data_IF_282062625502
#
_entry.id   IF_282062625502
#
_cell.length_a   1.000
_cell.length_b   1.000
_cell.length_c   1.000
_cell.angle_alpha   90.00
_cell.angle_beta   90.00
_cell.angle_gamma   90.00
#
_symmetry.space_group_name_H-M   'P 1'
#
loop_
_entity.id
_entity.type
_entity.pdbx_description
1 polymer ?
#
# COMPACT_ATOMS: atom_id res chain seq x y z
N UNK A 1 9.59 -11.01 -31.44
CA UNK A 1 11.23 -10.89 -31.99
C UNK A 1 11.75 -10.50 -31.41
N UNK A 2 12.65 -11.34 -30.12
CA UNK A 2 13.29 -11.15 -29.06
C UNK A 2 14.83 -11.08 -29.87
N UNK A 3 15.36 -9.96 -30.21
CA UNK A 3 17.11 -9.79 -31.45
C UNK A 3 17.46 -10.21 -30.03
N UNK A 4 17.98 -11.43 -30.56
CA UNK A 4 19.63 -11.66 -29.29
C UNK A 4 20.53 -10.91 -29.63
N UNK A 5 20.96 -10.40 -28.30
CA UNK A 5 21.96 -8.69 -28.48
C UNK A 5 23.17 -9.19 -29.85
N UNK A 6 23.52 -8.61 -30.45
CA UNK A 6 24.33 -9.36 -31.54
C UNK A 6 25.59 -8.69 -30.82
N UNK A 7 26.50 -9.00 -29.85
CA UNK A 7 27.38 -8.59 -28.62
C UNK A 7 27.28 -8.94 -27.07
N UNK A 8 26.18 -10.22 -27.03
CA UNK A 8 25.98 -10.71 -25.99
C UNK A 8 27.60 -10.88 -25.11
N UNK A 9 28.15 -12.14 -25.59
CA UNK A 9 29.35 -12.25 -25.65
C UNK A 9 30.47 -11.95 -25.18
N UNK A 10 30.32 -10.69 -25.86
CA UNK A 10 31.37 -9.96 -25.60
C UNK A 10 31.15 -9.13 -24.40
N UNK A 11 29.65 -8.32 -24.01
CA UNK A 11 29.48 -8.38 -23.14
C UNK A 11 29.79 -8.63 -21.57
N UNK A 12 29.30 -10.34 -21.84
CA UNK A 12 29.38 -11.08 -20.65
C UNK A 12 31.43 -11.03 -20.26
N UNK A 13 32.25 -11.12 -21.54
CA UNK A 13 33.67 -11.20 -21.70
C UNK A 13 34.13 -9.82 -21.22
N UNK A 14 33.31 -8.97 -21.15
CA UNK A 14 33.95 -7.67 -20.85
C UNK A 14 33.89 -7.92 -19.16
N UNK A 15 32.59 -8.14 -18.69
CA UNK A 15 32.47 -8.40 -17.74
C UNK A 15 33.24 -9.36 -16.35
N UNK A 16 33.99 -10.24 -17.23
CA UNK A 16 34.59 -11.63 -16.63
C UNK A 16 36.32 -10.76 -16.28
N UNK A 17 36.66 -9.90 -17.50
CA UNK A 17 37.55 -9.07 -17.38
C UNK A 17 37.67 -8.02 -15.98
N UNK A 18 36.59 -6.92 -16.27
CA UNK A 18 36.05 -6.32 -15.26
C UNK A 18 36.46 -6.69 -13.35
N UNK A 19 35.76 -8.23 -13.27
CA UNK A 19 35.79 -8.41 -11.86
C UNK A 19 37.08 -8.93 -11.76
N UNK A 20 37.97 -10.06 -12.71
CA UNK A 20 38.82 -10.21 -12.59
C UNK A 20 39.69 -9.35 -12.33
N UNK A 21 40.06 -8.24 -13.32
CA UNK A 21 40.50 -6.94 -12.81
C UNK A 21 40.75 -6.48 -11.23
N UNK A 22 39.14 -6.44 -10.90
CA UNK A 22 39.29 -6.02 -9.42
C UNK A 22 40.05 -6.95 -8.63
N UNK A 23 39.78 -8.04 -8.51
CA UNK A 23 40.53 -9.05 -7.78
C UNK A 23 41.93 -9.03 -7.86
N UNK A 24 42.23 -8.94 -8.90
CA UNK A 24 43.94 -8.80 -9.08
C UNK A 24 44.88 -7.59 -8.86
N UNK A 25 43.71 -6.81 -8.59
CA UNK A 25 44.23 -5.93 -7.33
C UNK A 25 44.68 -5.72 -6.19
N UNK A 26 43.73 -6.88 -5.38
CA UNK A 26 43.84 -6.90 -4.26
C UNK A 26 44.95 -8.40 -3.96
N UNK A 27 45.46 -8.14 -3.23
CA UNK A 27 47.04 -8.55 -3.25
C UNK A 27 47.04 -10.31 -2.67
N UNK A 28 45.55 -10.39 -2.03
CA UNK A 28 45.20 -11.91 -1.57
C UNK A 28 45.05 -12.76 -2.77
N UNK A 29 44.79 -12.29 -4.33
CA UNK A 29 44.16 -12.83 -5.38
C UNK A 29 45.52 -12.19 -6.39
N UNK A 30 46.44 -11.32 -6.14
CA UNK A 30 47.68 -11.27 -7.24
C UNK A 30 49.09 -12.29 -6.69
N UNK A 31 49.11 -13.18 -8.06
CA UNK A 31 50.18 -14.09 -7.40
C UNK A 31 50.97 -13.21 -8.36
N UNK A 32 52.32 -12.89 -8.24
CA UNK A 32 53.73 -11.82 -8.02
C UNK A 32 54.59 -12.78 -9.42
N UNK A 33 54.33 -14.09 -9.38
CA UNK A 33 54.59 -15.46 -10.12
C UNK A 33 54.25 -15.48 -11.23
N UNK A 34 52.79 -15.06 -11.08
CA UNK A 34 52.63 -15.09 -12.83
C UNK A 34 52.90 -14.31 -13.90
N UNK A 35 53.90 -12.95 -13.20
CA UNK A 35 54.64 -11.83 -14.50
C UNK A 35 56.04 -12.93 -14.85
N UNK A 36 56.56 -14.03 -13.98
CA UNK A 36 57.92 -14.66 -14.63
C UNK A 36 57.11 -15.99 -15.41
N UNK A 37 56.33 -16.65 -14.91
CA UNK A 37 56.21 -17.99 -15.59
C UNK A 37 54.26 -18.41 -15.32
N UNK A 38 54.12 -19.06 -16.24
CA UNK A 38 52.68 -19.60 -16.21
C UNK A 38 52.30 -20.13 -15.00
N UNK A 39 51.18 -19.70 -14.26
CA UNK A 39 50.88 -20.31 -12.84
C UNK A 39 50.13 -21.53 -12.71
N UNK A 40 50.58 -22.49 -12.55
CA UNK A 40 49.56 -23.91 -12.59
C UNK A 40 48.31 -23.75 -12.13
N UNK A 41 47.54 -24.46 -12.67
CA UNK A 41 45.85 -24.43 -12.87
C UNK A 41 45.42 -24.48 -11.06
N UNK A 42 46.23 -25.76 -10.54
CA UNK A 42 45.94 -26.35 -9.21
C UNK A 42 46.71 -25.17 -7.98
N UNK A 43 47.22 -24.09 -8.29
CA UNK A 43 47.73 -23.13 -7.35
C UNK A 43 46.58 -21.60 -7.22
N UNK A 44 46.37 -21.53 -8.46
CA UNK A 44 45.18 -20.65 -8.58
C UNK A 44 43.90 -20.91 -7.79
N UNK A 45 42.97 -19.81 -7.34
CA UNK A 45 41.96 -19.83 -6.48
C UNK A 45 40.98 -20.36 -7.02
N UNK A 46 39.99 -20.85 -6.52
CA UNK A 46 38.75 -21.67 -7.27
C UNK A 46 38.53 -21.01 -7.69
N UNK A 47 37.61 -19.37 -7.18
CA UNK A 47 37.17 -18.39 -8.05
C UNK A 47 37.85 -17.82 -9.24
N UNK A 48 39.07 -17.97 -9.43
CA UNK A 48 39.64 -17.33 -10.57
C UNK A 48 39.55 -18.41 -11.56
N UNK A 49 39.64 -19.78 -11.50
CA UNK A 49 39.67 -21.21 -12.14
C UNK A 49 38.39 -20.41 -12.90
N UNK A 50 37.00 -20.47 -12.06
CA UNK A 50 35.99 -20.77 -12.89
C UNK A 50 35.39 -19.52 -13.45
N UNK A 51 36.39 -18.38 -13.73
CA UNK A 51 35.70 -16.89 -14.44
C UNK A 51 36.59 -17.68 -16.05
N UNK A 52 37.97 -18.01 -15.65
CA UNK A 52 38.67 -18.63 -16.77
C UNK A 52 37.82 -19.89 -17.65
N UNK A 53 37.77 -20.88 -16.50
CA UNK A 53 36.55 -21.94 -17.42
C UNK A 53 35.51 -21.32 -18.17
N UNK A 54 34.65 -20.47 -17.87
CA UNK A 54 33.61 -19.78 -18.63
C UNK A 54 34.21 -19.03 -19.45
N UNK A 55 35.01 -18.14 -19.40
CA UNK A 55 35.54 -17.71 -20.53
C UNK A 55 36.21 -18.70 -21.82
N UNK A 56 36.72 -19.46 -21.01
CA UNK A 56 37.06 -20.78 -22.40
C UNK A 56 35.50 -20.99 -23.21
N UNK A 57 34.67 -21.55 -22.31
CA UNK A 57 33.78 -22.30 -22.63
C UNK A 57 32.97 -21.31 -23.58
N UNK A 58 32.93 -19.63 -23.40
CA UNK A 58 32.58 -18.79 -24.49
C UNK A 58 33.63 -18.61 -25.82
N UNK A 59 34.29 -19.24 -26.05
CA UNK A 59 35.53 -18.83 -27.14
C UNK A 59 34.57 -19.95 -28.17
N UNK A 60 34.21 -18.95 -29.49
CA UNK A 60 33.89 -20.06 -30.68
C UNK A 60 31.93 -19.42 -30.55
N UNK A 61 32.04 -18.93 -29.34
CA UNK A 61 30.26 -18.80 -28.84
C UNK A 61 29.75 -17.44 -30.13
N UNK A 62 28.63 -18.14 -31.09
CA UNK A 62 28.22 -16.59 -31.61
C UNK A 62 26.56 -16.24 -30.93
N UNK A 63 26.17 -17.12 -30.32
CA UNK A 63 24.65 -16.49 -29.49
C UNK A 63 24.69 -16.64 -28.10
N UNK A 64 24.70 -16.02 -27.56
CA UNK A 64 24.72 -16.22 -25.96
C UNK A 64 23.34 -17.22 -25.51
N UNK A 65 22.09 -16.89 -26.72
CA UNK A 65 21.05 -18.08 -26.68
C UNK A 65 21.54 -19.37 -26.57
N UNK A 66 22.56 -19.62 -27.06
CA UNK A 66 23.26 -21.22 -27.07
C UNK A 66 24.15 -22.10 -25.63
N UNK A 67 23.62 -20.88 -24.69
CA UNK A 67 24.61 -21.24 -24.16
C UNK A 67 23.84 -21.65 -22.72
N UNK A 68 24.05 -21.77 -21.15
CA UNK A 68 23.11 -21.94 -20.28
C UNK A 68 23.33 -20.98 -19.25
N UNK A 69 22.27 -20.38 -19.20
CA UNK A 69 22.19 -19.30 -18.35
C UNK A 69 22.85 -18.96 -16.99
N UNK A 70 22.49 -20.79 -16.54
CA UNK A 70 23.51 -20.25 -14.65
C UNK A 70 24.98 -20.15 -15.02
N UNK A 71 25.14 -21.43 -16.15
CA UNK A 71 26.75 -21.23 -16.00
C UNK A 71 27.22 -20.34 -16.43
N UNK A 72 26.76 -18.91 -16.97
CA UNK A 72 27.25 -17.58 -17.28
C UNK A 72 27.38 -17.15 -16.21
N UNK A 73 26.35 -17.20 -14.98
CA UNK A 73 26.06 -16.62 -13.80
C UNK A 73 26.83 -17.07 -12.64
N UNK A 74 27.45 -18.24 -12.63
CA UNK A 74 28.07 -18.98 -11.61
C UNK A 74 28.73 -18.60 -10.92
N UNK A 75 29.89 -17.90 -11.92
CA UNK A 75 31.54 -17.27 -11.65
C UNK A 75 30.72 -15.99 -10.67
N UNK A 76 30.19 -15.34 -11.23
CA UNK A 76 29.37 -14.27 -10.33
C UNK A 76 29.11 -14.22 -8.99
N UNK A 77 28.28 -14.78 -9.18
CA UNK A 77 27.29 -15.49 -7.70
C UNK A 77 28.70 -15.98 -7.10
N UNK A 78 28.89 -17.15 -7.20
CA UNK A 78 29.85 -17.48 -5.89
C UNK A 78 31.62 -16.51 -5.38
N UNK A 79 31.48 -15.09 -6.23
CA UNK A 79 31.97 -14.42 -5.89
C UNK A 79 31.62 -13.62 -4.16
N UNK A 80 30.00 -13.68 -4.79
CA UNK A 80 28.69 -12.57 -4.10
C UNK A 80 28.78 -13.28 -2.81
N UNK A 81 28.92 -14.72 -3.26
CA UNK A 81 28.38 -16.09 -2.09
C UNK A 81 29.97 -16.26 -0.89
N UNK A 82 31.04 -15.50 -1.37
CA UNK A 82 32.60 -15.49 -1.22
C UNK A 82 32.45 -14.98 0.42
N UNK A 83 32.84 -15.20 1.44
CA UNK A 83 33.57 -14.26 2.49
C UNK A 83 34.61 -13.98 2.57
N UNK A 84 35.57 -14.83 1.38
CA UNK A 84 36.99 -13.94 1.26
C UNK A 84 36.98 -12.66 0.48
N UNK A 85 36.14 -12.10 -0.29
CA UNK A 85 35.57 -11.42 -1.42
C UNK A 85 35.68 -10.04 -0.40
N UNK A 86 36.03 -8.94 -0.95
CA UNK A 86 35.67 -7.93 -0.27
C UNK A 86 34.54 -6.86 -0.95
N UNK A 87 33.96 -6.25 -0.08
CA UNK A 87 33.36 -5.36 -0.64
C UNK A 87 33.13 -4.31 -2.33
N UNK A 88 34.68 -4.13 -2.59
CA UNK A 88 34.55 -3.67 -3.90
C UNK A 88 34.59 -4.63 -4.86
N UNK A 89 35.40 -6.19 -4.56
CA UNK A 89 35.04 -7.31 -5.51
C UNK A 89 33.87 -7.75 -5.65
N UNK A 90 32.83 -7.99 -4.42
CA UNK A 90 31.27 -8.19 -4.11
C UNK A 90 30.55 -7.04 -4.79
N UNK A 91 30.96 -5.95 -5.17
CA UNK A 91 30.21 -4.79 -6.07
C UNK A 91 30.36 -4.80 -6.96
N UNK A 92 31.42 -5.22 -7.51
CA UNK A 92 31.60 -5.33 -9.16
C UNK A 92 30.89 -6.47 -9.52
N UNK A 93 30.91 -8.12 -9.08
CA UNK A 93 30.09 -8.62 -9.29
C UNK A 93 28.69 -8.37 -9.19
N UNK A 94 28.49 -7.85 -9.02
CA UNK A 94 26.70 -7.40 -8.05
C UNK A 94 26.41 -6.74 -9.89
N UNK A 95 27.44 -5.64 -10.13
CA UNK A 95 27.59 -4.55 -10.96
C UNK A 95 27.03 -5.71 -12.37
N UNK A 96 27.91 -6.49 -12.29
CA UNK A 96 27.79 -7.49 -13.28
C UNK A 96 26.67 -7.77 -13.96
N UNK A 97 26.21 -8.58 -12.67
CA UNK A 97 24.61 -9.12 -12.86
C UNK A 97 23.61 -8.44 -12.90
N UNK A 98 24.12 -7.38 -12.53
CA UNK A 98 22.84 -5.75 -12.74
C UNK A 98 22.70 -5.53 -14.34
N UNK A 99 24.08 -5.49 -14.64
CA UNK A 99 24.22 -5.17 -15.96
C UNK A 99 23.36 -6.56 -17.21
N UNK A 100 24.19 -7.74 -17.15
CA UNK A 100 23.12 -9.07 -17.59
C UNK A 100 21.50 -8.79 -17.25
N UNK A 101 21.17 -8.29 -16.21
CA UNK A 101 19.42 -8.45 -16.23
C UNK A 101 18.99 -6.85 -17.03
N UNK A 102 19.56 -5.84 -16.30
CA UNK A 102 18.64 -4.69 -17.80
C UNK A 102 19.82 -4.65 -19.18
N UNK A 103 20.52 -5.51 -19.89
CA UNK A 103 20.90 -5.61 -21.18
C UNK A 103 20.41 -6.82 -21.43
N UNK A 104 19.07 -7.51 -20.94
CA UNK A 104 18.50 -8.27 -21.24
C UNK A 104 19.04 -10.01 -21.73
N UNK A 105 20.11 -9.86 -21.18
CA UNK A 105 21.33 -10.93 -21.62
C UNK A 105 21.22 -12.48 -21.19
N UNK A 106 20.17 -12.45 -19.82
CA UNK A 106 19.09 -13.36 -19.20
C UNK A 106 17.86 -13.70 -20.27
N UNK A 107 17.54 -14.00 -21.16
CA UNK A 107 16.55 -13.91 -21.56
C UNK A 107 15.44 -14.58 -20.64
N UNK A 108 14.20 -14.52 -20.87
CA UNK A 108 12.95 -15.52 -20.50
C UNK A 108 13.00 -16.91 -20.86
N UNK A 109 13.10 -16.90 -22.45
CA UNK A 109 13.28 -18.33 -22.41
C UNK A 109 14.54 -18.82 -22.63
N UNK A 110 15.46 -18.39 -21.80
CA UNK A 110 17.12 -18.79 -22.37
C UNK A 110 16.91 -20.61 -21.39
N UNK A 111 18.15 -21.34 -21.54
CA UNK A 111 18.35 -22.91 -20.56
C UNK A 111 18.53 -22.40 -19.61
N UNK A 112 17.94 -22.65 -18.49
CA UNK A 112 17.83 -22.32 -17.16
C UNK A 112 17.77 -20.84 -16.83
N UNK A 113 17.62 -20.10 -17.82
CA UNK A 113 17.41 -18.87 -17.48
C UNK A 113 15.98 -18.93 -16.38
N UNK A 114 15.27 -19.51 -16.07
CA UNK A 114 14.35 -19.98 -15.13
C UNK A 114 15.84 -19.79 -13.82
N UNK A 115 16.08 -21.05 -12.70
CA UNK A 115 17.07 -21.19 -11.78
C UNK A 115 18.39 -19.97 -11.82
N UNK A 116 19.38 -19.41 -13.01
CA UNK A 116 19.67 -18.43 -13.00
C UNK A 116 19.29 -17.24 -12.15
N UNK A 117 18.36 -16.63 -12.35
CA UNK A 117 17.94 -15.53 -11.56
C UNK A 117 17.69 -15.81 -9.81
N UNK A 118 17.27 -17.03 -9.73
CA UNK A 118 16.77 -17.21 -8.21
C UNK A 118 18.12 -17.17 -7.63
N UNK A 119 19.19 -17.98 -8.20
CA UNK A 119 21.17 -17.59 -7.86
C UNK A 119 21.07 -16.39 -7.76
N UNK A 120 20.79 -15.04 -8.78
CA UNK A 120 20.94 -14.26 -8.24
C UNK A 120 20.00 -13.16 -7.02
N UNK A 121 18.78 -13.88 -7.15
CA UNK A 121 17.98 -13.17 -5.51
C UNK A 121 18.52 -13.76 -4.62
N UNK A 122 18.46 -14.87 -4.28
CA UNK A 122 19.12 -15.26 -3.28
C UNK A 122 20.40 -14.99 -2.88
N UNK A 123 21.61 -14.64 -3.65
CA UNK A 123 22.86 -14.68 -3.67
C UNK A 123 22.59 -13.05 -2.77
N UNK A 124 21.90 -12.10 -3.58
CA UNK A 124 22.04 -10.56 -3.16
C UNK A 124 21.08 -10.48 -2.01
N UNK A 125 20.32 -11.42 -2.26
CA UNK A 125 19.28 -11.31 -0.63
C UNK A 125 20.47 -11.95 0.91
N UNK A 126 21.37 -12.78 0.66
CA UNK A 126 22.45 -13.36 1.68
C UNK A 126 23.94 -12.26 1.41
N UNK A 127 23.95 -11.49 0.80
CA UNK A 127 25.16 -10.48 0.29
C UNK A 127 25.22 -10.03 1.57
N UNK A 128 25.96 -9.83 2.66
CA UNK A 128 26.72 -9.12 3.77
C UNK A 128 27.81 -8.23 3.19
N UNK A 129 27.12 -6.97 3.36
CA UNK A 129 28.22 -5.68 2.85
C UNK A 129 29.09 -5.49 4.37
N UNK A 130 30.38 -5.85 4.23
CA UNK A 130 31.19 -5.46 5.27
C UNK A 130 31.51 -4.10 4.97
N UNK A 131 31.23 -3.24 6.05
CA UNK A 131 32.20 -1.86 6.40
C UNK A 131 33.63 -2.27 6.39
N UNK A 132 34.21 -1.65 5.80
CA UNK A 132 35.38 -1.99 5.56
C UNK A 132 36.20 -1.37 6.91
N UNK A 133 36.62 -2.30 7.78
CA UNK A 133 37.96 -2.52 8.70
C UNK A 133 36.62 -2.60 9.86
N UNK A 134 36.68 -3.73 10.97
CA UNK A 134 37.65 -4.32 11.92
C UNK A 134 37.64 -5.73 12.24
N UNK A 135 38.17 -6.67 12.83
CA UNK A 135 38.47 -8.14 13.28
C UNK A 135 37.62 -7.76 14.34
N UNK A 136 36.72 -8.44 14.48
CA UNK A 136 36.75 -9.88 15.47
C UNK A 136 35.50 -10.70 15.50
N UNK A 137 36.08 -12.30 15.35
CA UNK A 137 35.19 -13.41 15.51
C UNK A 137 33.75 -13.41 15.86
N UNK A 138 32.75 -13.74 14.73
CA UNK A 138 31.30 -14.39 15.36
C UNK A 138 30.92 -15.59 14.55
N UNK A 139 30.52 -16.75 15.29
CA UNK A 139 30.59 -17.63 14.81
C UNK A 139 28.70 -18.53 14.03
N UNK A 140 29.08 -18.76 13.17
CA UNK A 140 27.63 -19.93 12.28
C UNK A 140 26.68 -19.12 12.43
N UNK A 141 25.81 -19.66 11.46
CA UNK A 141 24.33 -20.16 11.04
C UNK A 141 24.24 -21.17 10.09
N UNK A 142 23.42 -22.12 10.39
CA UNK A 142 23.26 -23.48 9.76
C UNK A 142 22.95 -23.72 8.11
N UNK A 143 23.48 -24.66 7.26
CA UNK A 143 23.40 -24.75 6.24
C UNK A 143 21.84 -25.74 6.13
N UNK A 144 20.69 -25.13 5.89
CA UNK A 144 19.62 -25.53 5.38
C UNK A 144 19.74 -24.92 3.68
N UNK A 145 19.86 -26.36 2.76
CA UNK A 145 19.57 -26.55 1.47
C UNK A 145 18.29 -26.44 1.40
N UNK A 146 17.78 -25.46 0.95
CA UNK A 146 16.41 -24.51 0.71
C UNK A 146 16.11 -25.37 -0.58
N UNK A 147 14.85 -26.23 -0.90
CA UNK A 147 14.66 -26.76 -2.35
C UNK A 147 14.49 -25.67 -3.34
N UNK A 148 15.16 -25.72 -4.51
CA UNK A 148 15.09 -24.30 -5.24
C UNK A 148 13.42 -24.72 -5.72
N UNK A 149 12.51 -24.00 -5.66
CA UNK A 149 11.45 -23.87 -6.52
C UNK A 149 11.68 -22.79 -7.49
N UNK A 150 11.19 -23.31 -8.83
CA UNK A 150 11.58 -22.22 -10.20
C UNK A 150 10.49 -21.13 -9.89
N UNK A 151 11.16 -20.12 -10.81
CA UNK A 151 11.20 -18.60 -10.76
C UNK A 151 8.92 -18.41 -10.51
N UNK A 152 9.00 -17.45 -9.34
CA UNK A 152 7.85 -16.60 -9.40
C UNK A 152 7.37 -16.32 -8.19
N UNK A 153 6.26 -15.94 -7.73
CA UNK A 153 5.82 -15.30 -6.92
C UNK A 153 6.57 -15.89 -5.72
N UNK A 154 6.92 -17.08 -5.25
CA UNK A 154 7.66 -17.60 -3.84
C UNK A 154 9.06 -16.76 -3.69
N UNK A 155 9.28 -16.23 -4.66
CA UNK A 155 10.70 -15.88 -4.34
C UNK A 155 10.28 -13.98 -4.31
N UNK A 156 9.75 -13.42 -4.91
CA UNK A 156 9.34 -12.14 -4.99
C UNK A 156 8.88 -12.03 -3.64
N UNK A 157 8.22 -12.73 -2.77
CA UNK A 157 7.19 -13.00 -1.55
C UNK A 157 8.64 -13.23 -0.73
N UNK A 158 9.76 -13.90 -0.77
CA UNK A 158 10.89 -14.32 0.43
C UNK A 158 11.59 -12.40 -0.05
N UNK A 159 12.05 -12.14 -1.33
CA UNK A 159 12.52 -11.34 -1.24
C UNK A 159 11.91 -9.78 -0.38
N UNK A 160 10.67 -9.31 -1.18
CA UNK A 160 9.65 -8.73 -0.39
C UNK A 160 9.59 -8.71 1.57
N UNK A 161 9.82 -10.31 1.90
CA UNK A 161 9.83 -10.42 3.26
C UNK A 161 11.30 -9.80 3.74
N UNK A 162 12.23 -10.26 3.16
CA UNK A 162 13.63 -9.90 3.54
C UNK A 162 13.91 -8.10 3.47
N UNK A 163 13.21 -7.62 2.13
CA UNK A 163 13.13 -6.03 2.47
C UNK A 163 12.35 -5.70 3.36
N UNK A 164 11.17 -5.78 3.72
CA UNK A 164 10.80 -5.59 4.85
C UNK A 164 11.53 -5.84 5.97
N UNK A 165 11.87 -6.80 6.65
CA UNK A 165 12.89 -7.18 7.89
C UNK A 165 13.86 -6.15 7.59
N UNK A 166 14.26 -5.63 6.72
CA UNK A 166 15.61 -4.51 6.66
C UNK A 166 15.15 -3.35 7.19
N UNK A 167 14.02 -2.94 7.26
CA UNK A 167 13.25 -2.06 7.56
C UNK A 167 12.30 -1.79 8.76
N UNK A 168 12.87 -3.10 9.64
CA UNK A 168 12.26 -3.24 10.98
C UNK A 168 12.81 -2.41 11.99
N UNK A 169 11.96 -1.65 12.95
CA UNK A 169 12.25 -0.80 13.48
C UNK A 169 12.98 -1.07 14.70
N UNK A 170 13.79 0.11 15.19
CA UNK A 170 15.37 -0.28 15.78
C UNK A 170 16.05 -0.90 15.26
N UNK A 171 16.12 -0.95 14.01
CA UNK A 171 17.34 -1.38 13.08
C UNK A 171 17.89 -0.30 13.17
N UNK A 172 19.56 -0.22 12.65
CA UNK A 172 20.84 0.78 12.02
C UNK A 172 19.91 1.83 11.20
N UNK A 173 20.00 3.32 11.15
CA UNK A 173 19.21 4.23 10.88
C UNK A 173 19.90 4.09 9.12
N UNK A 174 20.79 3.62 8.61
CA UNK A 174 21.47 3.50 7.47
C UNK A 174 21.05 2.08 6.70
N UNK A 175 20.39 1.48 7.11
CA UNK A 175 20.18 -0.15 7.16
C UNK A 175 18.26 0.16 6.81
N UNK A 176 17.73 0.82 7.43
CA UNK A 176 16.30 1.17 7.51
C UNK A 176 16.45 2.26 6.47
N UNK A 177 17.15 2.95 6.49
CA UNK A 177 17.02 3.83 4.74
C UNK A 177 17.23 3.34 3.60
N UNK A 178 18.12 2.54 3.90
CA UNK A 178 18.68 1.16 2.35
C UNK A 178 17.08 0.87 2.34
N UNK A 179 16.99 -0.16 3.10
CA UNK A 179 15.82 -1.06 2.43
C UNK A 179 14.72 -0.49 2.19
N UNK A 180 14.31 1.04 2.73
CA UNK A 180 12.96 1.75 2.83
C UNK A 180 13.37 2.24 1.39
N UNK A 181 14.31 2.17 0.90
CA UNK A 181 14.64 2.94 -0.51
C UNK A 181 15.10 2.02 -1.84
N UNK A 182 14.71 0.75 -1.41
CA UNK A 182 14.95 -0.49 -2.16
C UNK A 182 13.21 -0.76 -2.25
N UNK A 183 12.65 -0.65 -1.53
CA UNK A 183 11.24 -1.39 -1.12
C UNK A 183 10.73 -0.21 -2.16
N UNK A 184 10.79 1.27 -2.19
CA UNK A 184 10.01 1.96 -2.68
C UNK A 184 10.34 2.18 -4.33
N UNK A 185 12.09 1.47 -4.65
CA UNK A 185 12.48 1.58 -5.98
C UNK A 185 11.30 0.16 -6.82
N UNK A 186 11.32 -1.28 -5.84
CA UNK A 186 10.44 -2.21 -6.37
C UNK A 186 9.08 -1.53 -6.38
N UNK A 187 8.43 -0.97 -5.60
CA UNK A 187 6.95 -0.10 -5.56
C UNK A 187 6.71 0.52 -6.75
N UNK A 188 7.77 1.28 -7.32
CA UNK A 188 7.66 2.34 -8.14
C UNK A 188 7.70 1.65 -9.54
N UNK A 189 8.73 0.41 -9.28
CA UNK A 189 9.17 -0.46 -10.57
C UNK A 189 7.41 -1.75 -11.10
N UNK A 190 7.46 -2.10 -9.69
CA UNK A 190 6.53 -3.41 -10.37
C UNK A 190 4.88 -2.80 -10.50
N UNK A 191 4.65 -1.53 -9.96
CA UNK A 191 3.31 -1.04 -9.71
C UNK A 191 2.13 -2.20 -9.68
N UNK A 192 1.40 -1.98 -10.29
CA UNK A 192 0.00 -2.66 -10.27
C UNK A 192 -0.09 -4.40 -10.07
N UNK A 193 1.18 -4.30 -10.85
CA UNK A 193 2.04 -6.07 -10.81
C UNK A 193 1.64 -6.71 -9.73
N UNK A 194 2.22 -6.09 -8.59
CA UNK A 194 2.11 -6.34 -7.21
C UNK A 194 0.76 -7.27 -7.10
N UNK A 195 -0.25 -6.36 -7.12
CA UNK A 195 -1.84 -6.90 -6.95
C UNK A 195 -2.52 -7.93 -7.18
N UNK A 196 -2.05 -8.31 -8.36
CA UNK A 196 -1.73 -9.54 -9.07
C UNK A 196 -1.86 -10.80 -8.19
N UNK A 197 -0.80 -10.89 -7.47
CA UNK A 197 -0.28 -12.30 -6.69
C UNK A 197 -0.71 -11.87 -4.87
N UNK A 198 -2.07 -12.56 -4.45
CA UNK A 198 -2.26 -12.79 -2.94
C UNK A 198 -1.02 -12.60 -2.32
N UNK A 199 0.19 -13.43 -2.55
CA UNK A 199 1.35 -13.61 -1.28
C UNK A 199 2.16 -12.93 -1.13
N UNK A 200 2.28 -11.90 -2.81
CA UNK A 200 2.95 -10.63 -2.42
C UNK A 200 2.08 -9.47 -1.64
N UNK A 201 0.89 -9.66 -1.89
CA UNK A 201 -0.44 -8.67 -0.99
C UNK A 201 -0.21 -9.00 0.49
N UNK A 202 -0.24 -10.21 0.64
CA UNK A 202 -0.74 -10.51 2.16
C UNK A 202 1.47 -10.01 2.73
N UNK A 203 2.45 -9.98 2.25
CA UNK A 203 3.63 -9.27 2.85
C UNK A 203 3.52 -7.81 2.93
N UNK A 204 2.51 -7.23 2.02
CA UNK A 204 2.46 -5.86 1.82
C UNK A 204 1.45 -5.21 3.10
N UNK A 205 0.31 -5.90 3.06
CA UNK A 205 -0.41 -5.98 4.14
C UNK A 205 -0.42 -6.11 5.64
N UNK A 206 0.85 -7.56 5.70
CA UNK A 206 1.13 -7.53 6.93
C UNK A 206 2.60 -6.81 7.57
N UNK A 207 3.57 -7.38 7.56
CA UNK A 207 5.16 -6.98 8.01
C UNK A 207 5.40 -5.64 7.72
N UNK A 208 4.99 -5.14 6.01
CA UNK A 208 5.78 -3.77 5.41
C UNK A 208 5.17 -3.06 5.95
N UNK A 209 3.27 -2.99 5.86
CA UNK A 209 2.64 -1.83 6.61
C UNK A 209 2.45 -1.94 8.30
N UNK A 210 2.93 -2.75 8.76
CA UNK A 210 3.18 -2.82 10.35
C UNK A 210 4.58 -2.08 10.24
N UNK A 211 5.58 -2.14 9.76
CA UNK A 211 7.12 -1.40 9.94
C UNK A 211 6.99 0.03 9.69
N UNK A 212 6.27 0.16 8.33
CA UNK A 212 5.90 1.35 7.71
C UNK A 212 5.18 2.17 8.79
N UNK A 213 4.28 2.02 9.44
CA UNK A 213 3.37 2.61 10.30
C UNK A 213 4.76 3.40 11.80
N UNK A 214 5.53 2.03 12.10
CA UNK A 214 7.00 1.87 13.45
C UNK A 214 7.59 2.61 12.72
N UNK A 215 8.16 2.52 12.03
CA UNK A 215 8.88 3.84 11.32
C UNK A 215 8.71 5.47 11.25
N UNK A 216 7.20 5.33 10.99
CA UNK A 216 6.58 6.89 10.98
C UNK A 216 6.41 7.82 12.20
N UNK A 217 6.66 6.67 13.23
CA UNK A 217 7.19 7.14 14.56
C UNK A 217 8.63 8.00 14.98
N UNK A 218 9.20 8.02 14.01
CA UNK A 218 10.28 8.46 13.72
C UNK A 218 10.36 10.06 14.23
N UNK A 219 11.59 10.70 15.21
CA UNK A 219 12.26 12.13 14.99
C UNK A 219 13.24 12.24 13.88
N UNK A 220 13.58 11.21 12.83
CA UNK A 220 14.39 11.62 11.95
C UNK A 220 14.20 12.12 11.02
N UNK A 221 13.94 12.72 10.24
CA UNK A 221 12.89 13.68 9.04
C UNK A 221 13.11 12.73 8.03
N UNK A 222 15.00 12.41 7.70
CA UNK A 222 15.21 11.45 6.37
C UNK A 222 13.99 9.83 6.31
N UNK A 223 14.13 9.44 7.32
CA UNK A 223 13.10 7.96 7.37
C UNK A 223 11.92 8.16 7.38
N UNK A 224 11.21 9.45 7.82
CA UNK A 224 9.81 9.90 7.65
C UNK A 224 9.45 10.10 6.59
N UNK A 225 10.47 11.06 5.11
CA UNK A 225 9.91 11.14 4.36
C UNK A 225 10.09 10.04 3.52
N UNK A 226 10.90 9.07 3.20
CA UNK A 226 11.31 7.91 2.86
C UNK A 226 9.76 7.24 3.39
N UNK A 227 9.87 7.29 4.33
CA UNK A 227 8.31 6.22 4.53
C UNK A 227 7.16 6.70 4.12
N UNK A 228 6.96 8.21 4.04
CA UNK A 228 5.26 8.77 3.40
C UNK A 228 5.60 8.57 2.39
N UNK A 229 6.58 8.54 1.54
CA UNK A 229 6.79 8.03 -0.03
C UNK A 229 6.30 6.47 -0.16
N UNK A 230 7.15 6.00 0.25
CA UNK A 230 6.72 4.40 0.31
C UNK A 230 5.34 4.02 0.49
N UNK A 231 5.23 4.69 1.40
CA UNK A 231 3.46 4.63 1.84
C UNK A 231 2.58 4.91 0.82
N UNK A 232 3.07 6.41 -0.19
CA UNK A 232 2.50 6.37 -1.16
C UNK A 232 2.15 5.91 -2.32
N UNK A 233 4.00 5.42 -2.74
CA UNK A 233 3.93 4.55 -3.96
C UNK A 233 2.79 3.42 -3.61
N UNK A 234 2.94 2.63 -1.74
CA UNK A 234 2.51 1.56 -1.80
C UNK A 234 1.01 1.41 -2.08
N UNK A 235 0.24 2.29 -1.87
CA UNK A 235 -0.99 2.75 -2.10
C UNK A 235 -1.39 2.95 -3.69
N UNK A 236 -0.85 3.96 -4.06
CA UNK A 236 -0.80 3.96 -5.42
C UNK A 236 -0.80 2.11 -6.65
N UNK A 237 0.18 1.21 -5.66
CA UNK A 237 0.16 0.40 -6.75
C UNK A 237 -1.01 -0.84 -6.57
N UNK A 238 -1.52 -0.61 -5.14
CA UNK A 238 -1.79 -2.04 -5.12
C UNK A 238 -3.48 -1.10 -3.50
N UNK A 239 -3.51 0.09 -4.15
CA UNK A 239 -5.20 0.78 -3.62
C UNK A 239 -6.38 -0.38 -3.25
N UNK A 240 -6.55 -1.33 -4.45
CA UNK A 240 -7.49 -2.36 -3.98
C UNK A 240 -7.79 -3.23 -2.92
N UNK A 241 -6.47 -3.49 -2.58
CA UNK A 241 -6.02 -3.93 -1.70
C UNK A 241 -5.94 -3.31 -0.05
N UNK A 242 -5.79 -2.22 -0.19
CA UNK A 242 -5.19 -1.70 0.77
C UNK A 242 -6.17 -0.38 1.73
N UNK A 243 -7.45 -0.33 1.54
CA UNK A 243 -8.38 0.20 2.11
C UNK A 243 -8.26 0.75 3.35
N UNK A 244 -8.30 -0.58 4.40
CA UNK A 244 -8.36 -0.82 5.69
C UNK A 244 -7.44 0.48 5.98
N UNK A 245 -5.74 -0.03 5.50
CA UNK A 245 -4.68 0.47 6.21
C UNK A 245 -4.07 1.85 5.67
N UNK A 246 -4.96 2.33 4.53
CA UNK A 246 -5.21 3.63 3.96
C UNK A 246 -5.97 4.41 5.44
N UNK A 247 -7.06 3.91 5.46
CA UNK A 247 -7.90 5.22 6.84
C UNK A 247 -6.65 4.81 8.14
N UNK A 248 -6.02 3.77 8.21
CA UNK A 248 -5.17 3.72 9.85
C UNK A 248 -3.98 4.60 9.54
N UNK A 249 -3.52 4.58 8.25
CA UNK A 249 -2.60 5.76 7.71
C UNK A 249 -2.60 6.74 7.84
N UNK A 250 -3.36 7.63 7.46
CA UNK A 250 -4.29 8.70 7.58
C UNK A 250 -4.14 8.69 9.01
N UNK A 251 -5.53 8.00 9.66
CA UNK A 251 -5.64 8.82 11.33
C UNK A 251 -4.41 8.72 11.69
N UNK A 252 -3.61 7.25 11.73
CA UNK A 252 -2.63 7.33 12.98
C UNK A 252 -1.43 8.05 12.55
N UNK A 253 -0.98 8.21 11.42
CA UNK A 253 0.61 8.55 11.21
C UNK A 253 -0.31 10.45 10.64
N UNK A 254 -0.79 10.74 9.55
CA UNK A 254 -0.69 12.22 9.30
C UNK A 254 -1.44 12.90 10.39
N UNK A 255 -2.89 12.44 10.65
CA UNK A 255 -3.39 13.28 11.86
C UNK A 255 -2.65 12.93 13.25
N UNK A 256 -2.14 12.36 13.68
CA UNK A 256 -1.06 12.36 14.78
C UNK A 256 0.12 13.47 14.55
N UNK A 257 0.47 13.52 13.19
CA UNK A 257 1.67 14.48 13.33
C UNK A 257 1.24 15.95 13.55
N UNK A 258 -0.08 16.10 12.76
CA UNK A 258 -0.93 17.28 12.65
C UNK A 258 -1.08 17.76 14.02
N UNK A 259 -1.92 16.96 14.53
CA UNK A 259 -2.32 17.29 15.88
C UNK A 259 -1.53 17.13 16.95
N UNK A 260 -0.32 16.87 17.27
CA UNK A 260 1.01 16.09 17.90
C UNK A 260 1.49 17.80 18.26
N UNK A 261 1.72 18.11 19.35
CA UNK A 261 1.85 19.36 20.00
C UNK A 261 3.63 19.41 20.05
N UNK A 262 4.27 18.19 20.30
CA UNK A 262 5.25 17.35 20.59
C UNK A 262 6.23 17.24 18.86
N UNK A 263 4.98 17.28 17.75
CA UNK A 263 5.84 17.39 16.40
C UNK A 263 6.50 18.54 15.69
N UNK A 264 7.43 18.47 15.35
CA UNK A 264 8.38 19.35 14.49
C UNK A 264 7.81 19.97 13.58
N UNK A 265 7.73 21.27 13.15
CA UNK A 265 7.29 22.16 11.99
C UNK A 265 7.73 21.38 10.42
N UNK A 266 8.93 20.32 10.95
CA UNK A 266 9.19 20.09 9.59
C UNK A 266 9.02 18.35 9.07
N UNK A 267 8.03 18.07 10.36
CA UNK A 267 7.45 16.91 10.64
C UNK A 267 5.99 16.94 9.92
N UNK A 268 5.18 18.32 10.22
CA UNK A 268 4.02 18.64 10.00
C UNK A 268 4.03 19.09 8.41
N UNK A 269 5.33 19.87 8.10
CA UNK A 269 5.08 20.01 6.60
C UNK A 269 5.34 19.14 5.92
N UNK A 270 5.95 17.61 6.32
CA UNK A 270 6.19 16.83 5.60
C UNK A 270 4.85 15.79 5.20
N UNK A 271 4.60 15.75 6.73
CA UNK A 271 3.14 14.87 6.44
C UNK A 271 2.06 15.95 5.12
N UNK A 272 1.96 17.39 5.37
CA UNK A 272 1.14 18.01 4.71
C UNK A 272 1.06 17.85 3.48
N UNK A 273 2.78 17.67 3.01
CA UNK A 273 3.05 17.70 1.62
C UNK A 273 2.90 15.96 0.88
N UNK A 274 2.94 15.25 2.01
CA UNK A 274 2.75 13.91 1.52
C UNK A 274 0.92 13.84 1.47
N UNK A 275 -0.47 13.91 2.26
CA UNK A 275 -1.34 14.41 1.75
C UNK A 275 -1.69 15.33 0.22
N UNK A 276 -0.64 16.12 0.39
CA UNK A 276 -1.08 17.00 -0.75
C UNK A 276 -1.03 16.08 -2.02
N UNK A 277 -0.08 15.00 -2.30
CA UNK A 277 0.94 14.21 -2.99
C UNK A 277 -0.38 12.96 -3.32
N UNK A 278 -1.38 12.52 -2.45
CA UNK A 278 -2.69 11.70 -2.30
C UNK A 278 -3.73 12.57 -2.94
N UNK A 279 -3.68 13.60 -2.43
CA UNK A 279 -5.19 14.73 -3.08
C UNK A 279 -4.68 14.91 -4.31
N UNK A 280 -3.43 14.68 -5.34
CA UNK A 280 -3.34 14.83 -6.29
C UNK A 280 -3.78 13.64 -7.14
N UNK A 281 -4.15 12.78 -6.48
CA UNK A 281 -4.37 11.12 -7.28
C UNK A 281 -6.20 11.18 -6.99
N UNK A 282 -6.80 11.82 -8.87
CA UNK A 282 -7.81 11.44 -8.15
C UNK A 282 -8.82 10.18 -8.11
N UNK A 283 -7.67 8.82 -8.68
CA UNK A 283 -8.57 7.66 -7.87
C UNK A 283 -8.14 7.65 -6.30
N UNK A 284 -7.22 8.24 -5.45
CA UNK A 284 -6.84 7.92 -4.04
C UNK A 284 -8.03 9.16 -3.24
N UNK A 285 -7.96 10.84 -4.18
CA UNK A 285 -8.87 11.55 -3.54
C UNK A 285 -9.96 10.97 -2.78
N UNK A 286 -10.75 10.71 -3.79
CA UNK A 286 -12.33 9.99 -3.05
C UNK A 286 -12.55 9.18 -2.39
N UNK A 287 -11.11 7.88 -1.76
CA UNK A 287 -11.19 7.21 -0.67
C UNK A 287 -10.32 7.98 0.11
N UNK A 288 -10.04 8.94 0.14
CA UNK A 288 -9.51 10.15 0.98
C UNK A 288 -10.15 10.52 1.53
N UNK A 289 -10.96 11.66 0.81
CA UNK A 289 -12.25 12.38 1.41
C UNK A 289 -13.45 11.56 2.39
N UNK A 290 -13.49 9.91 1.87
CA UNK A 290 -14.59 9.19 2.61
C UNK A 290 -13.93 8.72 3.90
N UNK A 291 -12.69 8.82 3.53
CA UNK A 291 -11.83 8.26 5.17
C UNK A 291 -11.74 9.54 6.00
N UNK A 292 -11.44 10.64 5.60
CA UNK A 292 -10.96 11.81 6.73
C UNK A 292 -12.79 12.37 6.73
N UNK A 293 -13.82 12.72 5.73
CA UNK A 293 -14.69 12.76 6.90
C UNK A 293 -15.44 11.37 7.68
N UNK A 294 -15.16 10.10 7.37
CA UNK A 294 -15.66 9.13 8.10
C UNK A 294 -14.55 9.27 9.90
N UNK A 295 -13.94 9.86 9.88
CA UNK A 295 -12.61 10.57 11.02
C UNK A 295 -13.36 11.23 11.47
N UNK A 296 -13.68 12.37 10.72
CA UNK A 296 -14.32 13.66 11.54
C UNK A 296 -15.89 13.57 12.19
N UNK A 297 -16.32 12.93 11.38
CA UNK A 297 -17.82 11.94 11.96
C UNK A 297 -17.19 10.98 13.40
N UNK A 298 -16.37 10.46 13.43
CA UNK A 298 -15.96 9.52 14.41
C UNK A 298 -15.44 10.57 15.74
N UNK A 299 -14.89 11.68 15.68
CA UNK A 299 -14.70 12.73 16.30
C UNK A 299 -15.51 14.08 16.49
N UNK A 300 -16.43 14.20 15.90
CA UNK A 300 -17.36 15.16 16.25
C UNK A 300 -18.62 13.92 17.04
N UNK A 301 -18.41 14.15 18.42
CA UNK A 301 -20.03 13.74 19.06
C UNK A 301 -20.75 15.24 18.63
N UNK A 302 -21.82 15.06 18.15
CA UNK A 302 -23.07 16.04 17.78
C UNK A 302 -23.27 16.78 19.40
N UNK A 303 -22.77 17.65 19.79
CA UNK A 303 -23.38 18.16 20.79
C UNK A 303 -24.05 19.51 19.99
N UNK A 304 -25.14 19.40 19.72
CA UNK A 304 -26.50 20.65 19.70
C UNK A 304 -27.54 19.90 20.11
N UNK A 305 -27.62 20.11 21.61
CA UNK A 305 -28.22 20.20 22.37
C UNK A 305 -27.75 21.67 23.34
N UNK A 306 -27.94 22.37 23.12
CA UNK A 306 -28.14 23.53 24.42
C UNK A 306 -27.59 25.12 23.74
N UNK A 307 -28.63 25.43 22.64
CA UNK A 307 -28.46 27.03 22.65
C UNK A 307 -29.77 27.71 23.17
N UNK A 308 -30.45 27.70 24.57
CA UNK A 308 -31.08 29.20 24.72
C UNK A 308 -31.02 29.51 26.24
N UNK A 309 -30.69 30.68 26.95
CA UNK A 309 -30.80 31.11 28.01
C UNK A 309 -29.12 31.28 28.97
N UNK A 310 -28.44 32.15 29.16
CA UNK A 310 -27.92 32.92 30.25
C UNK A 310 -28.14 34.47 29.39
N UNK A 311 -28.77 35.32 30.42
CA UNK A 311 -28.68 37.03 30.34
C UNK A 311 -27.19 37.09 30.90
N UNK A 312 -26.63 38.45 29.89
CA UNK A 312 -25.32 39.10 30.42
C UNK A 312 -25.85 40.14 31.45
N UNK A 313 -25.66 40.06 32.35
CA UNK A 313 -24.82 40.95 33.81
C UNK A 313 -23.39 40.34 33.90
N UNK A 314 -22.80 41.25 33.81
CA UNK A 314 -21.50 41.56 33.96
C UNK A 314 -21.15 41.47 35.60
N UNK A 315 -20.37 40.51 36.24
CA UNK A 315 -19.33 40.93 37.20
C UNK A 315 -18.38 39.27 37.10
N UNK A 316 -16.84 39.75 37.77
CA UNK A 316 -16.27 38.51 38.25
C UNK A 316 -15.30 37.72 37.01
N UNK A 317 -14.28 38.62 35.97
CA UNK A 317 -13.02 38.13 36.01
C UNK A 317 -12.56 38.13 37.56
N UNK A 318 -12.20 36.62 37.88
CA UNK A 318 -10.83 36.23 38.95
C UNK A 318 -11.58 35.39 40.03
N UNK A 319 -11.43 34.18 39.68
CA UNK A 319 -11.26 33.46 40.91
C UNK A 319 -10.78 31.58 39.70
N UNK A 320 -10.16 31.01 40.51
CA UNK A 320 -10.01 29.66 40.24
C UNK A 320 -9.23 29.11 39.11
N UNK A 321 -7.84 28.99 38.67
CA UNK A 321 -6.88 28.66 38.00
C UNK A 321 -7.14 27.13 39.28
N UNK A 322 -7.39 25.61 38.56
CA UNK A 322 -6.50 24.73 38.23
C UNK A 322 -7.34 23.51 37.99
N UNK A 323 -7.00 23.15 36.75
CA UNK A 323 -6.91 21.80 35.78
C UNK A 323 -7.13 20.43 36.41
N UNK A 324 -7.98 19.32 36.31
CA UNK A 324 -8.37 18.25 36.20
C UNK A 324 -9.07 17.70 35.25
N UNK A 325 -8.80 16.59 34.43
CA UNK A 325 -9.65 15.26 34.50
C UNK A 325 -9.08 14.14 34.27
N UNK A 326 -8.62 13.64 35.61
CA UNK A 326 -8.49 11.81 36.02
C UNK A 326 -9.72 11.43 35.78
N UNK A 327 -10.34 10.90 34.59
CA UNK A 327 -11.17 9.90 34.27
C UNK A 327 -11.36 8.80 32.91
N UNK A 328 -10.33 8.42 32.92
CA UNK A 328 -10.12 7.72 32.23
C UNK A 328 -9.27 6.30 32.36
N UNK A 329 -9.05 6.04 33.45
CA UNK A 329 -8.25 4.68 34.01
C UNK A 329 -9.09 3.64 34.56
N UNK A 330 -8.90 1.98 34.29
CA UNK A 330 -9.83 1.45 34.52
C UNK A 330 -10.06 0.35 33.51
N UNK A 331 -9.15 -0.53 33.10
CA UNK A 331 -8.28 -1.38 34.18
C UNK A 331 -7.24 -2.07 33.66
N UNK A 332 -5.93 -1.98 34.46
CA UNK A 332 -4.44 -3.06 33.97
C UNK A 332 -4.86 -3.50 35.35
N UNK A 333 -4.53 -4.93 35.49
CA UNK A 333 -4.28 -5.49 36.95
C UNK A 333 -2.93 -5.22 37.43
N UNK A 334 -2.81 -4.52 38.41
CA UNK A 334 -1.44 -4.19 39.40
C UNK A 334 -0.70 -5.95 40.09
N UNK A 335 0.08 -5.81 39.68
CA UNK A 335 0.91 -6.76 40.69
C UNK A 335 2.26 -6.44 40.19
N UNK A 336 3.29 -6.24 42.08
CA UNK A 336 4.30 -6.33 41.93
C UNK A 336 5.47 -6.29 40.99
N UNK A 337 6.84 -5.76 40.87
CA UNK A 337 7.90 -6.21 40.51
C UNK A 337 8.87 -7.24 40.78
N UNK A 338 8.99 -7.80 39.83
CA UNK A 338 10.22 -8.80 39.53
C UNK A 338 10.71 -9.09 38.14
N UNK A 339 12.24 -8.92 37.97
CA UNK A 339 13.16 -9.18 36.69
C UNK A 339 12.40 -10.41 36.25
N UNK A 340 12.56 -10.66 34.59
CA UNK A 340 12.54 -11.63 34.24
C UNK A 340 11.16 -12.20 33.65
N UNK A 341 10.24 -11.79 32.59
CA UNK A 341 10.07 -12.85 31.48
C UNK A 341 9.51 -12.03 30.46
N UNK A 342 9.83 -12.91 29.49
CA UNK A 342 9.90 -13.10 27.96
C UNK A 342 8.35 -12.39 27.68
N UNK A 343 7.80 -11.19 26.88
CA UNK A 343 6.70 -11.27 25.86
C UNK A 343 6.74 -12.22 25.10
N UNK A 344 5.46 -12.75 24.75
CA UNK A 344 5.57 -13.86 23.82
C UNK A 344 5.31 -12.99 22.32
N UNK A 345 5.54 -13.84 20.97
CA UNK A 345 5.98 -12.82 20.42
C UNK A 345 4.02 -12.48 19.20
N UNK A 346 3.59 -13.18 19.81
CA UNK A 346 2.69 -13.43 18.82
C UNK A 346 1.03 -12.49 19.03
N UNK A 347 1.20 -11.59 19.87
CA UNK A 347 -0.11 -10.45 20.01
C UNK A 347 0.12 -9.28 19.60
N UNK A 348 1.12 -8.88 18.12
CA UNK A 348 1.25 -7.95 17.43
C UNK A 348 0.42 -7.47 16.21
N UNK A 349 -0.88 -8.53 16.19
CA UNK A 349 -1.88 -8.32 14.99
C UNK A 349 -3.13 -8.44 15.65
N UNK A 350 -3.56 -8.42 16.59
CA UNK A 350 -4.85 -8.43 17.80
C UNK A 350 -5.67 -6.82 17.22
N UNK A 351 -4.59 -5.90 17.90
CA UNK A 351 -5.12 -4.58 17.35
C UNK A 351 -5.98 -3.80 16.11
N UNK A 352 -4.90 -4.94 14.64
CA UNK A 352 -5.41 -4.72 13.36
C UNK A 352 -6.53 -5.71 12.97
N UNK A 353 -7.07 -6.79 13.71
CA UNK A 353 -8.10 -7.59 14.07
C UNK A 353 -9.01 -6.99 14.78
N UNK A 354 -9.10 -5.98 15.49
CA UNK A 354 -10.26 -5.29 16.41
C UNK A 354 -10.07 -4.24 15.45
N UNK A 355 -9.37 -3.29 14.87
CA UNK A 355 -9.49 -2.17 14.11
C UNK A 355 -10.58 -2.98 12.89
N UNK A 356 -10.36 -4.52 12.63
CA UNK A 356 -10.95 -4.69 11.05
C UNK A 356 -11.88 -5.44 11.25
N UNK A 357 -12.91 -5.25 12.71
CA UNK A 357 -13.55 -6.15 12.94
C UNK A 357 -14.29 -5.13 13.27
N UNK A 358 -13.92 -3.76 14.32
CA UNK A 358 -14.66 -2.84 14.64
C UNK A 358 -14.98 -1.99 13.02
N UNK A 359 -14.33 -2.09 12.03
CA UNK A 359 -14.46 -0.64 10.80
C UNK A 359 -15.69 -2.50 10.02
N UNK A 360 -15.62 -3.38 9.95
CA UNK A 360 -16.60 -4.18 9.19
C UNK A 360 -17.60 -4.24 9.93
N UNK A 361 -17.77 -4.61 11.79
CA UNK A 361 -19.15 -3.71 12.41
C UNK A 361 -19.71 -2.53 11.82
N UNK A 362 -18.78 -1.52 11.88
CA UNK A 362 -19.46 -0.28 11.96
C UNK A 362 -19.90 0.14 10.26
N UNK A 363 -19.13 -0.76 9.10
CA UNK A 363 -20.04 -1.02 8.02
C UNK A 363 -21.50 -1.68 8.24
N UNK A 364 -21.31 -2.72 8.90
CA UNK A 364 -22.36 -4.05 8.70
C UNK A 364 -23.27 -3.16 9.57
N UNK A 365 -23.54 -2.31 10.65
CA UNK A 365 -24.35 -1.55 11.27
C UNK A 365 -24.72 -0.59 10.08
N UNK A 366 -23.64 0.86 9.63
CA UNK A 366 -24.59 1.68 8.79
C UNK A 366 -24.86 0.80 7.29
N UNK A 367 -25.49 -0.21 7.08
CA UNK A 367 -25.91 -0.91 6.00
C UNK A 367 -27.44 -1.41 6.74
N UNK A 368 -27.38 -1.65 7.91
CA UNK A 368 -28.41 -2.06 8.43
C UNK A 368 -28.91 -1.29 9.06
N UNK A 369 -28.02 0.14 9.26
CA UNK A 369 -29.49 1.27 9.71
C UNK A 369 -29.76 2.17 8.35
N UNK A 370 -29.07 2.07 7.42
CA UNK A 370 -29.92 2.60 6.46
C UNK A 370 -30.79 1.86 5.65
N UNK A 371 -30.50 0.49 5.88
CA UNK A 371 -31.74 -0.51 5.83
C UNK A 371 -33.55 -0.26 6.35
N UNK A 372 -32.98 -0.12 7.78
CA UNK A 372 -33.78 0.73 8.61
C UNK A 372 -34.58 1.83 8.72
N UNK A 373 -33.84 2.72 8.50
CA UNK A 373 -33.85 4.08 8.07
C UNK A 373 -35.20 4.26 6.32
N UNK A 374 -35.08 3.70 5.23
CA UNK A 374 -35.07 3.13 4.13
C UNK A 374 -36.62 2.53 4.51
N UNK A 375 -36.78 1.51 5.66
CA UNK A 375 -38.01 0.47 5.57
C UNK A 375 -39.11 1.15 6.68
N UNK A 376 -38.61 2.63 7.52
CA UNK A 376 -39.35 3.61 8.27
C UNK A 376 -39.76 4.33 7.15
N UNK A 377 -38.97 5.00 6.09
CA UNK A 377 -39.09 5.95 4.87
C UNK A 377 -40.30 5.39 4.22
N UNK A 378 -40.32 3.71 4.00
CA UNK A 378 -41.34 3.50 2.83
C UNK A 378 -42.61 3.33 3.43
N UNK A 379 -42.50 2.71 4.98
CA UNK A 379 -43.73 2.84 5.47
C UNK A 379 -44.81 4.26 5.83
N UNK A 380 -43.77 4.88 5.88
CA UNK A 380 -44.50 6.60 6.39
C UNK A 380 -44.82 6.97 5.17
N UNK A 381 -44.38 6.04 3.76
CA UNK A 381 -45.00 6.72 2.28
C UNK A 381 -46.18 6.24 2.09
N UNK A 382 -46.06 4.75 2.87
CA UNK A 382 -47.69 3.95 2.83
C UNK A 382 -48.93 3.83 3.44
N UNK A 383 -47.93 4.10 4.73
CA UNK A 383 -49.11 4.41 6.37
C UNK A 383 -49.22 5.51 7.54
N UNK A 384 -49.35 6.54 6.69
CA UNK A 384 -48.68 7.58 7.97
C UNK A 384 -49.47 7.79 9.16
N UNK A 385 -50.32 6.82 9.53
CA UNK A 385 -50.60 6.87 10.86
C UNK A 385 -50.35 5.60 11.56
N UNK A 386 -49.26 4.71 11.06
CA UNK A 386 -48.59 3.84 12.12
C UNK A 386 -47.60 3.60 11.73
N UNK A 387 -46.75 4.67 11.00
CA UNK A 387 -45.33 4.05 10.76
C UNK A 387 -44.51 4.99 11.79
N UNK A 388 -45.11 5.36 12.86
CA UNK A 388 -44.57 6.13 14.05
C UNK A 388 -44.30 4.66 15.02
N UNK A 389 -45.39 3.90 15.44
CA UNK A 389 -44.58 2.61 16.17
C UNK A 389 -44.04 1.73 15.09
N UNK A 390 -43.81 1.55 14.09
CA UNK A 390 -43.26 0.71 13.22
C UNK A 390 -41.70 1.67 13.37
N UNK A 391 -41.39 2.73 13.48
CA UNK A 391 -40.46 3.32 13.60
C UNK A 391 -39.92 2.80 15.06
N UNK A 392 -40.37 2.89 16.29
CA UNK A 392 -40.12 3.12 17.31
C UNK A 392 -39.56 1.46 17.87
N UNK A 393 -40.81 0.52 16.96
CA UNK A 393 -40.25 -0.99 16.66
C UNK A 393 -39.00 -1.05 16.04
N UNK A 394 -38.35 -0.69 15.27
CA UNK A 394 -37.18 -0.30 14.50
C UNK A 394 -36.43 0.20 14.74
N UNK A 395 -36.42 0.82 16.31
CA UNK A 395 -35.79 1.35 16.65
C UNK A 395 -34.84 2.81 16.26
N UNK A 396 -35.87 3.74 16.14
CA UNK A 396 -34.69 4.95 15.22
C UNK A 396 -35.69 5.93 15.57
N UNK A 397 -36.81 5.59 16.85
CA UNK A 397 -37.54 6.98 17.25
C UNK A 397 -37.75 6.21 18.91
N UNK A 398 -37.25 7.36 19.95
CA UNK A 398 -37.51 7.19 21.11
C UNK A 398 -39.34 6.53 21.55
N UNK A 399 -39.64 6.19 23.30
CA UNK A 399 -40.48 5.70 23.59
C UNK A 399 -40.68 6.79 24.86
N UNK A 400 -41.48 7.21 25.02
CA UNK A 400 -42.68 8.02 24.43
C UNK A 400 -41.38 9.17 23.46
N UNK A 401 -42.24 9.49 22.67
CA UNK A 401 -42.02 9.99 21.45
C UNK A 401 -41.75 12.10 21.53
N UNK A 402 -40.60 12.21 20.87
CA UNK A 402 -40.55 13.74 21.27
C UNK A 402 -40.20 14.87 19.96
N UNK A 403 -40.98 15.72 19.67
CA UNK A 403 -40.97 16.72 18.51
C UNK A 403 -39.80 16.65 17.85
N UNK A 404 -38.20 16.70 18.35
CA UNK A 404 -36.82 16.68 18.08
C UNK A 404 -36.65 15.26 17.56
N UNK A 405 -36.97 14.13 18.16
CA UNK A 405 -36.46 12.73 17.56
C UNK A 405 -37.19 12.65 16.35
N UNK A 406 -38.38 13.29 16.13
CA UNK A 406 -39.18 12.83 14.61
C UNK A 406 -38.66 13.78 13.77
N UNK A 407 -38.46 15.32 13.65
CA UNK A 407 -37.35 16.27 13.26
C UNK A 407 -35.75 15.79 12.81
N UNK A 408 -35.39 15.03 14.04
CA UNK A 408 -33.60 14.62 13.58
C UNK A 408 -34.20 13.17 12.57
N UNK A 409 -35.47 12.09 12.44
CA UNK A 409 -35.53 11.30 11.79
C UNK A 409 -35.81 11.84 10.21
N UNK A 410 -36.38 13.44 9.97
CA UNK A 410 -37.09 13.62 8.63
C UNK A 410 -35.64 13.87 7.98
N UNK A 411 -34.80 15.16 8.86
CA UNK A 411 -33.75 15.05 8.25
C UNK A 411 -32.56 14.20 7.59
N UNK A 412 -32.26 13.21 8.87
CA UNK A 412 -31.01 12.31 8.17
C UNK A 412 -31.76 10.96 7.11
N UNK A 413 -33.09 11.28 7.02
CA UNK A 413 -33.81 10.39 5.81
C UNK A 413 -33.97 10.44 4.46
N UNK A 414 -32.69 10.15 3.34
CA UNK A 414 -33.22 10.63 2.46
C UNK A 414 -34.53 10.06 1.66
N UNK A 415 -34.93 11.63 0.73
CA UNK A 415 -36.05 11.19 0.00
C UNK A 415 -36.79 11.70 0.26
N UNK A 416 -37.19 11.78 2.08
CA UNK A 416 -38.66 12.25 2.57
C UNK A 416 -38.76 13.88 2.84
N UNK A 417 -37.72 14.54 2.08
CA UNK A 417 -38.20 16.16 1.72
C UNK A 417 -38.39 16.39 -0.04
N UNK A 418 -38.93 15.43 -0.52
CA UNK A 418 -39.01 15.63 -2.05
C UNK A 418 -40.36 16.47 -2.08
N UNK A 419 -40.62 17.02 -3.57
CA UNK A 419 -42.17 17.75 -3.87
C UNK A 419 -42.83 16.10 -3.97
N UNK A 420 -44.20 15.49 -3.52
CA UNK A 420 -44.85 14.56 -3.72
C UNK A 420 -45.04 14.61 -5.10
N UNK A 421 -44.48 13.43 -5.90
CA UNK A 421 -45.33 13.00 -7.06
C UNK A 421 -46.13 13.19 -7.62
N UNK A 422 -46.71 14.58 -8.62
CA UNK A 422 -48.25 14.44 -9.04
C UNK A 422 -48.70 13.34 -9.85
N UNK A 423 -48.17 12.55 -10.39
CA UNK A 423 -48.30 12.53 -11.99
C UNK A 423 -47.50 10.84 -11.50
N UNK A 424 -48.36 9.47 -11.89
CA UNK A 424 -48.13 8.20 -12.24
C UNK A 424 -46.95 8.00 -13.00
N UNK A 425 -46.37 6.98 -13.89
CA UNK A 425 -45.34 6.26 -14.93
C UNK A 425 -46.63 6.06 -16.30
N UNK A 426 -47.67 5.64 -15.28
CA UNK A 426 -48.21 5.33 -16.44
C UNK A 426 -49.31 6.37 -17.22
N UNK A 427 -49.54 7.60 -16.50
CA UNK A 427 -49.92 8.61 -16.84
C UNK A 427 -48.85 9.46 -17.60
N UNK A 428 -47.85 9.52 -17.21
CA UNK A 428 -46.45 10.30 -17.69
C UNK A 428 -46.30 9.71 -19.57
N UNK A 429 -46.75 8.48 -19.27
CA UNK A 429 -46.25 7.73 -20.31
C UNK A 429 -47.52 8.05 -21.62
N UNK A 430 -48.66 7.57 -21.20
CA UNK A 430 -49.69 7.72 -21.84
C UNK A 430 -50.09 9.38 -22.14
N UNK A 431 -49.74 10.36 -21.52
CA UNK A 431 -49.65 11.28 -22.24
C UNK A 431 -48.54 11.65 -23.72
N UNK A 432 -47.20 11.46 -23.29
CA UNK A 432 -46.21 11.47 -24.12
C UNK A 432 -46.55 10.59 -25.73
N UNK A 433 -47.52 9.17 -25.21
CA UNK A 433 -48.20 8.63 -26.42
C UNK A 433 -48.97 8.95 -27.02
N UNK A 434 -49.92 10.06 -26.44
CA UNK A 434 -50.63 11.10 -27.32
C UNK A 434 -49.89 12.31 -28.17
N UNK A 435 -48.85 12.36 -28.16
CA UNK A 435 -48.00 13.19 -28.66
C UNK A 435 -48.00 12.85 -29.99
N UNK A 436 -47.80 13.45 -31.08
CA UNK A 436 -47.73 12.76 -32.50
C UNK A 436 -45.84 12.45 -32.31
N UNK A 437 -45.49 11.58 -33.21
CA UNK A 437 -44.22 11.24 -32.94
C UNK A 437 -42.56 12.09 -33.87
N UNK A 438 -43.56 12.83 -34.66
CA UNK A 438 -42.45 13.99 -35.35
C UNK A 438 -42.43 15.12 -33.97
N UNK A 439 -42.89 15.10 -33.17
CA UNK A 439 -42.84 15.94 -32.43
C UNK A 439 -42.24 15.55 -31.16
N UNK A 440 -41.60 14.54 -30.92
CA UNK A 440 -40.91 13.74 -29.59
C UNK A 440 -39.79 13.68 -29.88
N UNK A 441 -39.30 14.26 -31.19
CA UNK A 441 -37.55 14.86 -31.73
C UNK A 441 -37.03 15.00 -30.07
N UNK A 442 -37.20 16.45 -30.25
CA UNK A 442 -36.63 16.65 -28.53
C UNK A 442 -37.09 17.02 -27.56
N UNK A 443 -36.63 17.14 -25.96
CA UNK A 443 -37.38 16.86 -25.14
C UNK A 443 -38.11 18.51 -24.92
N UNK A 444 -37.54 19.31 -25.14
CA UNK A 444 -38.07 20.45 -24.62
C UNK A 444 -39.22 20.62 -26.18
N UNK A 445 -39.83 20.41 -26.61
CA UNK A 445 -40.78 20.06 -28.02
C UNK A 445 -42.26 19.08 -27.03
N UNK A 446 -41.36 17.83 -26.44
CA UNK A 446 -42.12 16.76 -25.93
C UNK A 446 -42.54 17.50 -24.46
N UNK A 447 -41.89 17.68 -23.84
CA UNK A 447 -42.53 18.62 -22.49
C UNK A 447 -43.67 20.05 -22.61
N UNK A 448 -43.20 20.52 -23.97
CA UNK A 448 -44.61 21.63 -24.35
C UNK A 448 -45.90 20.63 -24.72
N UNK A 449 -45.92 19.98 -25.74
CA UNK A 449 -46.68 19.32 -26.26
C UNK A 449 -47.65 18.21 -25.33
N UNK A 450 -46.83 17.46 -24.18
CA UNK A 450 -47.38 16.81 -23.47
C UNK A 450 -47.72 17.73 -22.31
N UNK A 451 -47.54 18.92 -21.68
CA UNK A 451 -48.18 19.35 -20.69
C UNK A 451 -47.05 18.82 -19.10
N UNK A 452 -46.30 18.17 -19.46
CA UNK A 452 -45.35 17.70 -18.60
C UNK A 452 -44.30 18.15 -18.41
N UNK A 453 -43.38 18.95 -17.58
CA UNK A 453 -42.23 19.50 -17.25
C UNK A 453 -41.82 18.21 -17.46
N UNK A 454 -40.17 19.09 -18.22
CA UNK A 454 -38.77 18.24 -18.88
C UNK A 454 -38.26 17.17 -17.84
N UNK A 455 -37.98 18.07 -16.97
CA UNK A 455 -37.40 17.48 -15.39
C UNK A 455 -38.32 16.19 -15.62
N UNK A 456 -39.56 16.16 -15.13
CA UNK A 456 -40.10 14.98 -14.71
C UNK A 456 -40.01 14.19 -16.12
N UNK A 457 -39.97 14.10 -17.38
CA UNK A 457 -39.91 13.51 -18.58
C UNK A 457 -38.45 12.65 -18.21
N UNK A 458 -37.31 13.14 -18.23
CA UNK A 458 -36.35 12.90 -18.23
C UNK A 458 -36.03 11.57 -16.84
N UNK A 459 -36.58 12.37 -15.83
CA UNK A 459 -36.90 11.21 -14.18
C UNK A 459 -37.11 9.97 -14.46
N UNK A 460 -38.34 9.94 -15.28
CA UNK A 460 -39.35 8.81 -15.82
C UNK A 460 -38.10 7.86 -16.76
N UNK A 461 -37.55 8.89 -18.05
CA UNK A 461 -36.61 7.87 -18.99
C UNK A 461 -35.43 7.31 -18.07
N UNK A 462 -34.59 8.21 -16.87
CA UNK A 462 -33.90 7.30 -16.28
C UNK A 462 -34.59 5.84 -15.58
N UNK A 463 -35.80 6.00 -15.31
CA UNK A 463 -36.46 4.97 -14.21
C UNK A 463 -36.46 3.87 -15.11
N UNK A 464 -37.64 4.07 -15.98
CA UNK A 464 -38.72 3.33 -17.12
C UNK A 464 -37.42 2.53 -18.47
N UNK A 465 -36.49 3.27 -18.90
CA UNK A 465 -35.50 2.86 -19.95
C UNK A 465 -36.32 2.93 -21.62
N UNK A 466 -37.95 2.84 -21.50
CA UNK A 466 -38.64 2.67 -22.31
C UNK A 466 -38.84 3.54 -23.87
N UNK A 467 -38.70 5.25 -23.10
CA UNK A 467 -38.67 6.32 -23.87
C UNK A 467 -36.99 6.69 -24.63
N UNK A 468 -37.45 6.89 -25.46
CA UNK A 468 -35.81 7.75 -26.18
C UNK A 468 -36.49 9.33 -26.97
N UNK A 469 -35.60 10.09 -26.31
CA UNK A 469 -35.79 11.30 -26.98
C UNK A 469 -34.00 12.03 -27.54
N UNK A 470 -34.22 12.59 -29.04
CA UNK A 470 -32.78 13.26 -28.87
C UNK A 470 -32.38 14.19 -27.66
N UNK A 471 -31.34 14.36 -27.06
CA UNK A 471 -31.15 15.89 -26.77
C UNK A 471 -30.82 16.80 -27.80
N UNK A 472 -31.36 17.76 -27.55
CA UNK A 472 -31.01 19.17 -28.14
C UNK A 472 -29.85 19.42 -27.33
N UNK A 473 -28.66 19.65 -27.33
CA UNK A 473 -27.58 20.02 -26.66
C UNK A 473 -28.28 21.79 -27.39
#
# INVERSE_FOLDING_TARGET
>A
MVYGHPNGVNCVKGEIHNVLSVMRVNARWATAARFKREVPTHTQSALLRRFKDLHVSLEGVIDLSDVDTLNVLEPFVHVVESEKTSGFITGAAISSLNKFLLYGLIPPDGLRATEAINRIALCVSRCRFEETHRDVDEMGDDLTVDVVLPYGIPVLEQLLLFLSDLIKPKGKEDTIIFGLSLINLVLETAGTGLGAHPSLVSVLQGDLSKYLLQNSETSELQVLSLTLRVVFNLFNSIKDHLKVQLEIFFTSVHMRIMDSPTCSDEQKELALESLLEFCREPALMLDLLLAVLESISRRCPLHLANASKVDVTGSDLAALVDPSPNSFAGALPSDNGDANSTIPPNDSLAWLHTARERTAEVLQQRKQNKKRYFLAAEKFHTEPKNWIAYSQQLGLLPNPITAESVATFFHHTPGNSGRKRKRTNEEIEAAIRQVPKASRQTLRSMAFKSNIPKSTIVRHMKEAARLKARSSY
#
